data_IF_804145786430
#
_entry.id   IF_804145786430
#
_cell.length_a   1.000
_cell.length_b   1.000
_cell.length_c   1.000
_cell.angle_alpha   90.00
_cell.angle_beta   90.00
_cell.angle_gamma   90.00
#
_symmetry.space_group_name_H-M   'P 1'
#
loop_
_entity.id
_entity.type
_entity.pdbx_description
1 polymer ?
#
# COMPACT_ATOMS: atom_id res chain seq x y z
N UNK A 1 13.17 -29.38 12.79
CA UNK A 1 12.59 -28.14 13.48
C UNK A 1 12.21 -27.07 12.23
N UNK A 2 10.90 -27.46 11.65
CA UNK A 2 10.59 -25.93 10.81
C UNK A 2 9.72 -25.31 10.85
N UNK A 3 10.78 -23.99 11.16
CA UNK A 3 9.82 -22.94 11.27
C UNK A 3 10.12 -22.13 10.18
N UNK A 4 9.24 -22.39 9.31
CA UNK A 4 8.88 -21.52 8.14
C UNK A 4 7.78 -20.50 7.92
N UNK A 5 7.92 -19.65 9.24
CA UNK A 5 7.02 -18.28 9.06
C UNK A 5 7.41 -17.51 8.20
N UNK A 6 7.36 -17.57 7.05
CA UNK A 6 7.87 -16.33 6.32
C UNK A 6 6.48 -15.56 6.19
N UNK A 7 6.58 -14.53 6.76
CA UNK A 7 5.64 -13.47 6.54
C UNK A 7 5.31 -12.67 5.16
N UNK A 8 3.86 -12.86 4.82
CA UNK A 8 3.81 -12.23 3.34
C UNK A 8 3.45 -11.26 3.00
N UNK A 9 4.60 -10.56 3.32
CA UNK A 9 4.27 -8.87 3.09
C UNK A 9 3.49 -8.45 1.33
N UNK A 10 3.41 -9.95 0.74
CA UNK A 10 2.76 -9.57 -0.41
C UNK A 10 1.53 -9.73 -0.66
N UNK A 11 0.41 -9.45 0.68
CA UNK A 11 -1.10 -9.01 0.66
C UNK A 11 -1.06 -8.28 -0.30
N UNK A 12 -2.20 -7.80 -1.15
CA UNK A 12 -2.79 -7.11 -2.00
C UNK A 12 -3.48 -5.90 -0.71
N UNK A 13 -4.39 -6.69 0.22
CA UNK A 13 -4.80 -5.58 1.07
C UNK A 13 -3.78 -4.81 1.81
N UNK A 14 -2.78 -5.53 2.38
CA UNK A 14 -1.90 -4.84 3.27
C UNK A 14 -1.32 -4.08 2.44
N UNK A 15 -0.59 -3.71 1.13
CA UNK A 15 -0.41 -2.84 0.46
C UNK A 15 -1.16 -1.88 0.09
N UNK A 16 -2.50 -2.12 0.24
CA UNK A 16 -3.94 -0.63 0.20
C UNK A 16 -3.70 0.06 1.14
N UNK A 17 -3.51 -0.97 2.64
CA UNK A 17 -4.23 -0.41 3.87
C UNK A 17 -2.54 0.82 4.37
N UNK A 18 -1.47 0.61 3.81
CA UNK A 18 -0.33 0.77 3.96
C UNK A 18 0.38 0.44 5.77
N UNK A 19 -0.46 -0.59 6.06
CA UNK A 19 -0.07 -1.15 7.08
C UNK A 19 0.51 -2.11 7.00
N UNK A 20 1.56 -1.92 7.92
CA UNK A 20 2.91 -2.75 8.01
C UNK A 20 2.82 -4.35 8.73
N UNK A 21 1.99 -4.38 9.63
CA UNK A 21 1.40 -5.40 10.50
C UNK A 21 1.50 -6.34 9.35
N UNK A 22 1.87 -7.88 10.13
CA UNK A 22 1.37 -8.85 9.64
C UNK A 22 -0.14 -9.55 9.63
N UNK A 23 -0.93 -8.91 8.88
CA UNK A 23 -2.10 -9.46 8.27
C UNK A 23 -1.72 -11.08 8.17
N UNK A 24 -2.59 -11.87 9.61
CA UNK A 24 -2.57 -13.30 9.69
C UNK A 24 -3.78 -13.68 9.22
N UNK A 25 -3.36 -14.34 7.86
CA UNK A 25 -4.54 -14.77 6.99
C UNK A 25 -4.10 -15.96 6.38
N UNK A 26 -4.29 -16.87 6.88
CA UNK A 26 -4.58 -18.64 6.10
C UNK A 26 -5.30 -18.78 5.25
N UNK A 27 -6.89 -17.90 4.90
CA UNK A 27 -7.50 -17.82 4.14
C UNK A 27 -7.27 -17.35 2.80
N UNK A 28 -8.14 -17.79 1.87
CA UNK A 28 -8.04 -16.88 0.47
C UNK A 28 -8.87 -15.84 0.91
N UNK A 29 -8.25 -14.88 0.96
CA UNK A 29 -8.38 -13.25 0.93
C UNK A 29 -8.47 -12.58 -0.71
N UNK A 30 -9.76 -12.01 -0.93
CA UNK A 30 -10.17 -11.35 -2.08
C UNK A 30 -10.54 -9.64 -1.61
N UNK A 31 -9.80 -9.49 -2.41
CA UNK A 31 -9.92 -8.01 -2.68
C UNK A 31 -10.78 -7.64 -3.68
N UNK A 32 -12.32 -6.77 -3.18
CA UNK A 32 -12.92 -6.00 -4.50
C UNK A 32 -12.64 -4.27 -4.45
N UNK A 33 -12.24 -4.12 -5.46
CA UNK A 33 -11.94 -2.36 -5.56
C UNK A 33 -13.13 -1.60 -6.07
N UNK A 34 -13.76 -0.93 -5.91
CA UNK A 34 -15.04 -0.41 -6.88
C UNK A 34 -14.50 1.35 -6.82
N UNK A 35 -14.15 2.04 -7.51
CA UNK A 35 -14.48 3.19 -8.04
C UNK A 35 -15.63 3.70 -7.76
N UNK A 36 -15.86 5.02 -6.40
CA UNK A 36 -16.66 5.43 -6.11
C UNK A 36 -16.57 7.08 -7.25
N UNK A 37 -15.83 7.42 -7.08
CA UNK A 37 -15.75 8.88 -8.19
C UNK A 37 -14.00 8.77 -8.60
N UNK A 38 -13.95 9.99 -9.36
CA UNK A 38 -12.54 9.96 -10.08
C UNK A 38 -11.05 10.83 -8.50
N UNK A 39 -11.79 10.94 -7.01
CA UNK A 39 -11.19 10.85 -6.10
C UNK A 39 -11.19 10.00 -5.16
N UNK A 40 -11.55 9.09 -5.62
CA UNK A 40 -11.93 8.08 -4.19
C UNK A 40 -12.29 6.54 -5.12
N UNK A 41 -11.55 5.69 -4.25
CA UNK A 41 -11.61 4.18 -4.71
C UNK A 41 -11.97 3.51 -3.25
N UNK A 42 -13.16 2.52 -2.99
CA UNK A 42 -13.39 2.09 -2.13
C UNK A 42 -12.55 0.21 -2.10
N UNK A 43 -11.68 -0.53 -1.27
CA UNK A 43 -11.63 -1.49 -1.50
C UNK A 43 -11.96 -2.39 -0.08
N UNK A 44 -12.71 -3.27 -0.53
CA UNK A 44 -13.54 -4.65 -0.23
C UNK A 44 -12.82 -6.02 0.42
N UNK A 45 -12.16 -5.74 1.52
CA UNK A 45 -11.96 -7.17 2.01
C UNK A 45 -12.57 -8.44 2.34
N UNK A 46 -12.61 -9.34 1.69
CA UNK A 46 -13.38 -10.73 1.67
C UNK A 46 -12.17 -12.06 1.86
N UNK A 47 -13.35 -12.58 3.30
CA UNK A 47 -13.24 -13.82 3.41
C UNK A 47 -14.15 -15.00 2.76
N UNK A 48 -13.99 -15.45 2.12
CA UNK A 48 -14.67 -16.05 1.30
C UNK A 48 -15.64 -15.63 0.51
N UNK A 49 -17.79 -15.29 1.22
CA UNK A 49 -18.67 -14.75 1.21
C UNK A 49 -19.04 -13.77 2.00
N UNK A 50 -18.18 -13.59 3.24
CA UNK A 50 -18.28 -12.25 4.07
C UNK A 50 -17.47 -11.26 4.12
N UNK A 51 -17.93 -10.55 3.77
CA UNK A 51 -16.84 -8.95 4.15
C UNK A 51 -16.60 -9.06 5.53
N UNK A 52 -15.09 -8.70 5.64
CA UNK A 52 -14.25 -8.58 6.91
C UNK A 52 -14.06 -6.80 7.16
N UNK A 53 -13.49 -6.38 6.18
CA UNK A 53 -13.04 -5.44 5.69
C UNK A 53 -13.11 -4.04 4.98
N UNK A 54 -13.56 -3.13 4.82
CA UNK A 54 -13.64 -1.74 4.07
C UNK A 54 -12.66 -0.45 4.42
N UNK A 55 -12.07 -0.44 3.37
CA UNK A 55 -11.06 0.68 3.38
C UNK A 55 -11.47 2.26 2.02
N UNK A 56 -11.61 3.18 2.67
CA UNK A 56 -11.92 4.16 1.40
C UNK A 56 -10.17 4.90 1.52
N UNK A 57 -9.82 4.41 0.21
CA UNK A 57 -8.64 4.95 -0.84
C UNK A 57 -8.86 6.72 -1.15
N UNK A 58 -8.39 7.50 -0.93
CA UNK A 58 -8.02 8.66 -1.50
C UNK A 58 -7.21 9.14 -2.29
N UNK A 59 -7.51 9.49 -3.46
CA UNK A 59 -6.46 10.02 -4.48
C UNK A 59 -6.88 10.72 -5.69
N UNK A 60 -6.87 10.16 -6.85
CA UNK A 60 -7.03 10.19 -8.53
C UNK A 60 -6.95 9.26 -9.07
N UNK A 61 -7.98 9.52 -9.50
CA UNK A 61 -8.33 7.94 -10.60
C UNK A 61 -8.22 8.50 -11.88
N UNK A 62 -7.55 8.34 -13.09
CA UNK A 62 -6.72 8.98 -14.51
C UNK A 62 -6.68 7.91 -15.30
N UNK A 63 -7.81 7.50 -15.88
CA UNK A 63 -7.61 6.35 -17.11
C UNK A 63 -7.74 5.15 -16.44
N UNK A 64 -7.20 4.08 -16.42
CA UNK A 64 -6.52 3.11 -16.18
C UNK A 64 -5.52 3.08 -14.76
N UNK A 65 -5.27 4.38 -14.30
CA UNK A 65 -4.69 4.11 -13.32
C UNK A 65 -5.46 4.96 -12.27
N UNK A 66 -4.69 4.84 -10.67
CA UNK A 66 -5.65 5.71 -9.66
C UNK A 66 -4.08 5.64 -8.94
N UNK A 67 -3.69 6.95 -8.46
CA UNK A 67 -2.58 7.51 -7.42
C UNK A 67 -2.93 7.67 -6.28
N UNK A 68 -2.84 7.23 -5.16
CA UNK A 68 -2.85 7.55 -3.73
C UNK A 68 -2.28 8.74 -3.69
N UNK A 69 -2.94 9.76 -2.85
CA UNK A 69 -2.67 11.03 -1.76
C UNK A 69 -1.03 10.54 -1.26
N UNK A 70 -0.23 11.55 -0.86
CA UNK A 70 0.83 11.25 0.02
C UNK A 70 0.59 11.38 0.88
N UNK A 71 1.24 10.23 2.12
CA UNK A 71 0.82 10.44 3.40
C UNK A 71 2.73 10.90 3.85
N UNK A 72 2.24 12.45 4.27
CA UNK A 72 3.71 12.59 4.53
C UNK A 72 3.41 13.04 5.94
N UNK A 73 4.60 12.44 7.14
CA UNK A 73 4.70 12.81 8.46
C UNK A 73 6.11 13.50 8.18
N UNK A 74 6.16 14.78 9.40
CA UNK A 74 7.15 15.39 10.02
C UNK A 74 7.52 15.35 11.02
N UNK A 75 8.38 15.04 11.56
CA UNK A 75 8.96 14.68 13.22
C UNK A 75 10.07 15.90 13.90
N UNK A 76 9.93 16.71 13.84
CA UNK A 76 11.19 18.21 14.06
C UNK A 76 11.38 18.04 15.30
N UNK A 77 12.51 17.55 15.85
CA UNK A 77 13.24 17.75 17.18
C UNK A 77 14.35 18.75 16.80
N UNK A 78 14.10 20.10 17.20
CA UNK A 78 15.36 20.81 16.94
C UNK A 78 16.73 21.10 17.24
N UNK A 79 17.56 21.42 16.23
CA UNK A 79 18.82 21.04 16.57
C UNK A 79 19.39 19.46 16.39
N UNK A 80 18.30 18.41 16.67
CA UNK A 80 18.94 16.99 17.34
C UNK A 80 18.72 16.56 15.94
N UNK A 81 17.21 15.92 15.87
CA UNK A 81 16.82 15.37 14.96
C UNK A 81 15.76 16.19 13.94
N UNK A 82 15.46 15.38 13.04
CA UNK A 82 14.31 15.46 11.85
C UNK A 82 14.45 14.41 10.96
N UNK A 83 12.65 14.11 10.97
CA UNK A 83 12.50 12.65 10.10
C UNK A 83 11.13 12.96 9.32
N UNK A 84 11.77 13.16 7.62
CA UNK A 84 10.55 13.22 6.67
C UNK A 84 10.03 11.75 6.71
N UNK A 85 8.88 11.82 5.87
CA UNK A 85 8.33 9.85 6.07
C UNK A 85 7.54 10.28 4.58
N UNK A 86 7.30 9.97 3.25
CA UNK A 86 6.19 10.20 2.25
C UNK A 86 6.18 9.03 1.97
N UNK A 87 4.87 8.39 2.02
CA UNK A 87 4.34 7.18 1.43
C UNK A 87 3.21 7.45 0.78
N UNK A 88 3.16 6.94 -0.67
CA UNK A 88 2.20 7.00 -2.04
C UNK A 88 2.07 5.61 -2.38
N UNK A 89 1.36 4.93 -2.83
CA UNK A 89 0.88 4.33 -3.96
C UNK A 89 0.34 4.08 -5.01
N UNK A 90 0.34 3.77 -6.58
CA UNK A 90 -0.42 3.74 -7.38
C UNK A 90 -0.95 1.99 -7.88
N UNK A 91 -1.85 2.08 -8.08
CA UNK A 91 -3.01 1.09 -8.94
C UNK A 91 -2.53 1.21 -10.41
N UNK A 92 -2.64 0.10 -10.97
CA UNK A 92 -2.89 0.29 -12.56
C UNK A 92 -3.15 -0.52 -12.79
N UNK A 93 -4.16 -0.76 -14.03
CA UNK A 93 -5.03 -2.25 -14.94
C UNK A 93 -4.02 -2.43 -16.22
N UNK A 94 -3.35 -3.38 -16.18
CA UNK A 94 -2.64 -3.61 -17.49
C UNK A 94 -3.50 -4.30 -18.85
N UNK A 95 -2.90 -4.34 -20.10
CA UNK A 95 -3.26 -5.15 -20.82
C UNK A 95 -3.29 -6.10 -21.19
N UNK A 96 -2.77 -7.03 -19.70
CA UNK A 96 -3.70 -8.33 -19.09
C UNK A 96 -4.54 -8.59 -17.84
N UNK A 97 -5.32 -7.20 -18.15
CA UNK A 97 -6.40 -7.42 -17.02
C UNK A 97 -5.85 -7.69 -15.68
N UNK A 98 -5.10 -7.70 -15.26
CA UNK A 98 -3.87 -7.84 -13.76
C UNK A 98 -4.02 -6.16 -13.15
N UNK A 99 -4.20 -6.46 -11.83
CA UNK A 99 -3.59 -5.17 -11.44
C UNK A 99 -2.45 -5.38 -10.69
N UNK A 100 -1.48 -4.09 -11.10
CA UNK A 100 -0.19 -3.38 -10.85
C UNK A 100 -0.66 -2.33 -9.48
N UNK A 101 0.37 -2.66 -8.65
CA UNK A 101 0.54 -2.43 -7.45
C UNK A 101 2.47 -1.50 -7.48
N UNK A 102 2.39 0.21 -7.57
CA UNK A 102 3.56 0.41 -7.46
C UNK A 102 3.55 1.09 -5.99
N UNK A 103 4.62 0.92 -5.15
CA UNK A 103 4.72 1.54 -4.07
C UNK A 103 6.06 2.49 -3.64
N UNK A 104 5.80 3.99 -3.24
CA UNK A 104 6.85 4.31 -3.12
C UNK A 104 6.75 4.91 -1.62
N UNK A 105 8.23 4.59 -0.71
CA UNK A 105 8.31 4.95 0.96
C UNK A 105 9.53 5.49 0.58
N UNK A 106 9.56 7.13 0.59
CA UNK A 106 10.88 7.72 1.22
C UNK A 106 10.92 7.98 2.31
N UNK A 107 11.96 8.16 2.95
CA UNK A 107 12.14 8.92 4.57
C UNK A 107 13.39 9.42 4.36
N UNK A 108 13.40 10.47 4.91
CA UNK A 108 14.54 11.27 5.07
C UNK A 108 14.72 11.46 6.47
N UNK A 109 16.28 11.48 6.83
CA UNK A 109 16.34 11.42 8.45
C UNK A 109 18.02 12.94 8.76
N UNK A 110 17.91 13.66 9.43
CA UNK A 110 18.97 14.28 9.85
C UNK A 110 19.38 13.97 11.54
N UNK A 111 20.53 13.74 11.78
CA UNK A 111 20.68 13.38 12.94
C UNK A 111 22.26 14.60 13.00
N UNK A 112 22.20 16.18 14.42
CA UNK A 112 23.03 17.23 14.35
C UNK A 112 23.58 17.51 12.51
N UNK A 113 24.46 17.09 11.64
CA UNK A 113 24.62 17.57 10.92
C UNK A 113 25.01 15.95 9.69
N UNK A 114 24.51 15.23 10.34
CA UNK A 114 24.87 13.57 9.13
C UNK A 114 23.06 13.45 8.60
N UNK A 115 23.37 13.73 7.19
CA UNK A 115 22.00 13.42 6.44
C UNK A 115 21.51 12.02 6.35
N UNK A 116 21.34 11.35 6.66
CA UNK A 116 20.67 9.63 5.72
C UNK A 116 18.97 9.59 5.16
N UNK A 117 19.07 8.76 3.58
CA UNK A 117 18.11 9.04 3.47
C UNK A 117 17.78 7.38 2.76
N UNK A 118 16.77 6.84 2.60
CA UNK A 118 16.25 5.67 2.65
C UNK A 118 14.83 5.77 1.76
N UNK A 119 15.39 5.50 0.28
CA UNK A 119 13.98 5.87 -0.84
C UNK A 119 13.83 4.02 -1.33
N UNK A 120 12.57 4.18 -1.31
CA UNK A 120 12.24 2.29 -1.44
C UNK A 120 11.28 2.47 -2.37
N UNK A 121 11.44 1.90 -3.12
CA UNK A 121 10.32 1.45 -4.41
C UNK A 121 10.22 0.14 -4.61
N UNK A 122 8.52 -0.56 -4.87
CA UNK A 122 8.42 -1.72 -4.52
C UNK A 122 7.02 -1.87 -6.11
N UNK A 123 7.45 -2.92 -6.03
CA UNK A 123 5.98 -3.04 -7.51
C UNK A 123 5.90 -4.23 -7.28
N UNK A 124 4.21 -4.64 -7.05
CA UNK A 124 3.77 -5.94 -7.20
C UNK A 124 2.59 -7.00 -8.35
N UNK A 125 2.49 -7.21 -8.38
CA UNK A 125 1.47 -7.78 -9.87
C UNK A 125 -0.12 -8.69 -9.09
N UNK A 126 -0.82 -8.47 -9.35
CA UNK A 126 -2.27 -9.30 -8.81
C UNK A 126 -2.76 -9.28 -9.68
N UNK A 127 -3.50 -10.95 -9.74
CA UNK A 127 -3.77 -11.52 -10.74
C UNK A 127 -5.41 -11.34 -10.46
N UNK A 128 -5.98 -10.82 -11.57
CA UNK A 128 -7.90 -10.63 -11.44
C UNK A 128 -8.41 -11.84 -11.24
N UNK A 129 -9.51 -12.24 -10.23
CA UNK A 129 -10.07 -13.78 -10.28
C UNK A 129 -11.89 -13.48 -10.70
N UNK A 130 -11.86 -13.47 -11.59
CA UNK A 130 -13.41 -14.03 -12.24
C UNK A 130 -14.11 -14.30 -11.02
N UNK A 131 -15.27 -14.19 -10.76
CA UNK A 131 -16.44 -14.47 -10.29
C UNK A 131 -17.36 -14.86 -11.46
#
# INVERSE_FOLDING_TARGET
MKATDSVSYSSFWNQLSLNNQAALSSEAENVELIAINKNKIKAVLFSGNEQKSVLILKGKLKGNYFVSNHKRTIIPIPLIYGEFKNNQFQLAINEQNTIQVDRLNNQWGWIFFFLAENNQTRSYEYKRISR
#
